data_IF_995308762303
#
_entry.id   IF_995308762303
#
_cell.length_a   1.000
_cell.length_b   1.000
_cell.length_c   1.000
_cell.angle_alpha   90.00
_cell.angle_beta   90.00
_cell.angle_gamma   90.00
#
_symmetry.space_group_name_H-M   'P 1'
#
loop_
_entity.id
_entity.type
_entity.pdbx_description
1 polymer ?
#
# COMPACT_ATOMS: atom_id res chain seq x y z
N UNK A 1 -3.04 -12.42 -11.42
CA UNK A 1 -1.94 -11.53 -11.62
C UNK A 1 -2.17 -10.39 -11.01
N UNK A 2 -1.17 -9.64 -10.92
CA UNK A 2 -0.91 -8.59 -10.10
C UNK A 2 -0.83 -7.62 -11.41
N UNK A 3 -1.71 -6.17 -11.47
CA UNK A 3 -1.63 -5.60 -12.50
C UNK A 3 -0.34 -4.45 -12.26
N UNK A 4 0.13 -3.65 -13.24
CA UNK A 4 1.14 -3.11 -13.30
C UNK A 4 0.55 -1.71 -12.84
N UNK A 5 1.46 -1.03 -11.63
CA UNK A 5 1.38 -0.10 -10.73
C UNK A 5 1.16 1.29 -11.38
N UNK A 6 -0.40 1.74 -11.00
CA UNK A 6 -0.56 3.01 -11.81
C UNK A 6 -0.10 4.66 -10.28
N UNK A 7 0.32 5.61 -11.12
CA UNK A 7 -0.04 6.61 -10.14
C UNK A 7 -1.25 7.26 -9.80
N UNK A 8 -1.17 7.23 -8.79
CA UNK A 8 -3.00 7.69 -8.10
C UNK A 8 -3.69 9.25 -8.18
N UNK A 9 -4.49 9.04 -8.65
CA UNK A 9 -4.94 10.39 -8.34
C UNK A 9 -5.51 11.30 -7.21
N UNK A 10 -5.73 12.28 -7.19
CA UNK A 10 -5.62 13.44 -6.48
C UNK A 10 -6.78 12.90 -4.78
N UNK A 11 -7.72 12.32 -5.75
CA UNK A 11 -8.94 11.43 -4.77
C UNK A 11 -8.80 10.24 -4.37
N UNK A 12 -7.45 9.64 -4.65
CA UNK A 12 -6.73 8.59 -3.66
C UNK A 12 -5.99 8.82 -2.73
N UNK A 13 -6.08 10.06 -2.38
CA UNK A 13 -4.99 10.20 -1.71
C UNK A 13 -5.15 9.96 -0.10
N UNK A 14 -6.71 10.17 0.22
CA UNK A 14 -6.97 9.43 1.42
C UNK A 14 -7.08 7.93 1.78
N UNK A 15 -6.74 6.88 0.60
CA UNK A 15 -6.14 5.26 0.97
C UNK A 15 -5.10 5.50 1.16
N UNK A 16 -4.08 6.11 1.15
CA UNK A 16 -2.63 6.00 1.70
C UNK A 16 -2.48 6.16 2.81
N UNK A 17 -3.30 6.62 3.88
CA UNK A 17 -3.27 6.76 5.09
C UNK A 17 -4.65 6.62 5.91
N UNK A 18 -4.31 5.85 7.45
CA UNK A 18 -4.77 5.33 8.25
C UNK A 18 -6.39 6.70 8.31
N UNK A 19 -7.86 6.15 8.43
CA UNK A 19 -8.17 7.24 9.62
C UNK A 19 -8.47 6.86 10.30
N UNK A 20 -10.44 7.01 10.53
CA UNK A 20 -10.72 7.03 12.00
C UNK A 20 -11.48 5.81 11.82
N UNK A 21 -11.75 4.53 12.93
CA UNK A 21 -12.29 3.03 12.65
C UNK A 21 -13.66 2.95 11.48
N UNK A 22 -14.05 3.78 11.85
CA UNK A 22 -15.55 4.33 11.00
C UNK A 22 -15.47 4.22 9.52
N UNK A 23 -14.14 4.90 9.44
CA UNK A 23 -13.76 5.12 7.94
C UNK A 23 -13.27 4.28 7.31
N UNK A 24 -12.03 4.04 8.00
CA UNK A 24 -11.25 2.55 7.68
C UNK A 24 -12.53 1.34 7.65
N UNK A 25 -13.21 0.89 8.04
CA UNK A 25 -14.46 0.19 7.94
C UNK A 25 -15.15 0.34 7.07
N UNK A 26 -15.75 1.29 5.99
CA UNK A 26 -16.40 1.82 5.41
C UNK A 26 -15.55 1.56 3.92
N UNK A 27 -14.89 2.36 4.10
CA UNK A 27 -13.20 1.60 2.67
C UNK A 27 -13.44 0.51 2.91
N UNK A 28 -13.44 -0.26 3.79
CA UNK A 28 -13.20 -1.81 3.42
C UNK A 28 -11.59 -1.97 3.58
N UNK A 29 -11.06 -1.10 4.69
CA UNK A 29 -9.50 -1.19 4.97
C UNK A 29 -8.92 -2.36 5.88
N UNK A 30 -8.41 -3.61 5.37
CA UNK A 30 -7.92 -4.30 5.96
C UNK A 30 -7.08 -4.56 6.85
N UNK A 31 -6.34 -3.69 6.69
CA UNK A 31 -5.00 -3.25 7.37
C UNK A 31 -3.64 -2.66 6.26
N UNK A 32 -2.57 -2.50 7.08
CA UNK A 32 -1.56 -2.54 6.09
C UNK A 32 0.19 -2.55 6.54
N UNK A 33 0.62 -2.68 5.93
CA UNK A 33 2.34 -2.76 5.96
C UNK A 33 2.70 -1.57 6.41
N UNK A 34 3.70 -1.48 7.61
CA UNK A 34 4.60 -0.37 7.30
C UNK A 34 5.79 -1.08 7.46
N UNK A 35 7.00 -0.55 6.44
CA UNK A 35 7.98 -0.84 6.62
C UNK A 35 9.44 0.01 5.88
N UNK A 36 10.66 -0.66 6.83
CA UNK A 36 11.12 0.27 6.62
C UNK A 36 12.88 -0.39 5.95
N UNK A 37 14.19 0.22 5.26
CA UNK A 37 14.82 -0.62 5.24
C UNK A 37 15.50 0.06 6.14
N UNK A 38 16.71 -0.92 6.70
CA UNK A 38 17.53 -0.67 7.69
C UNK A 38 18.89 0.25 6.92
N UNK A 39 19.51 0.31 8.14
CA UNK A 39 20.71 1.64 7.67
C UNK A 39 21.64 1.62 6.05
N UNK A 40 22.39 -0.17 6.02
CA UNK A 40 22.73 -0.29 4.66
C UNK A 40 21.47 0.35 3.75
N UNK A 41 20.55 -0.04 3.27
CA UNK A 41 19.38 0.53 2.59
C UNK A 41 19.35 -0.62 1.76
N UNK A 42 19.66 -2.20 2.02
CA UNK A 42 19.66 -3.16 0.86
C UNK A 42 18.57 -4.31 1.50
N UNK A 43 18.34 -4.20 2.45
CA UNK A 43 16.96 -5.39 3.44
C UNK A 43 16.09 -4.94 3.73
N UNK A 44 14.73 -4.95 3.74
CA UNK A 44 13.46 -3.90 3.96
C UNK A 44 12.67 -5.17 5.36
N UNK A 45 12.28 -4.15 6.29
CA UNK A 45 11.85 -5.23 7.78
C UNK A 45 10.62 -4.29 7.78
N UNK A 46 9.08 -5.36 7.79
CA UNK A 46 7.32 -4.94 7.92
C UNK A 46 7.02 -5.23 9.24
N UNK A 47 6.08 -4.63 9.73
CA UNK A 47 5.11 -4.74 10.62
C UNK A 47 3.91 -4.50 9.98
N UNK A 48 2.78 -5.61 10.36
CA UNK A 48 1.26 -5.27 9.98
C UNK A 48 0.57 -4.71 11.09
N UNK A 49 -0.38 -4.32 10.83
CA UNK A 49 -1.11 -3.39 11.60
C UNK A 49 -2.72 -3.36 10.97
N UNK A 50 -3.52 -3.36 11.86
CA UNK A 50 -5.06 -4.39 11.75
C UNK A 50 -5.97 -3.09 12.03
N UNK A 51 -6.64 -3.25 10.44
CA UNK A 51 -7.90 -2.54 10.89
C UNK A 51 -9.03 -3.73 10.91
N UNK A 52 -9.18 -4.20 10.23
CA UNK A 52 -10.45 -5.38 9.86
C UNK A 52 -9.95 -6.80 9.80
N UNK A 53 -9.78 -7.42 11.03
CA UNK A 53 -9.13 -8.36 11.49
C UNK A 53 -9.95 -10.01 11.01
N UNK A 54 -11.54 -9.68 10.96
CA UNK A 54 -12.11 -10.72 10.28
C UNK A 54 -11.81 -10.70 8.77
N UNK A 55 -11.06 -10.06 7.99
CA UNK A 55 -10.58 -10.13 6.59
C UNK A 55 -9.47 -10.65 5.81
N UNK A 56 -8.72 -10.74 7.39
CA UNK A 56 -7.38 -11.39 7.27
C UNK A 56 -7.51 -12.63 7.42
N UNK A 57 -7.99 -13.29 6.37
CA UNK A 57 -7.63 -15.11 6.28
C UNK A 57 -6.82 -15.53 5.81
N UNK A 58 -6.62 -16.85 5.88
CA UNK A 58 -5.51 -16.97 5.16
C UNK A 58 -5.14 -17.00 3.80
N UNK A 59 -6.18 -16.98 3.18
CA UNK A 59 -6.23 -16.25 1.43
C UNK A 59 -5.60 -15.18 1.14
N UNK A 60 -6.11 -14.53 2.03
CA UNK A 60 -5.89 -12.75 1.93
C UNK A 60 -4.09 -12.73 2.27
N UNK A 61 -3.81 -13.50 3.05
CA UNK A 61 -1.88 -13.75 3.32
C UNK A 61 -2.07 -14.07 2.29
N UNK A 62 -1.88 -15.24 1.99
CA UNK A 62 -1.32 -15.62 0.92
C UNK A 62 -0.82 -14.41 -0.35
N UNK A 63 -1.92 -14.11 -0.82
CA UNK A 63 -2.22 -13.02 -1.56
C UNK A 63 -1.31 -12.22 -1.07
N UNK A 64 -1.34 -11.12 -0.28
CA UNK A 64 -0.34 -10.66 0.30
C UNK A 64 1.35 -10.35 0.62
N UNK A 65 1.28 -11.95 0.57
CA UNK A 65 3.05 -12.34 0.59
C UNK A 65 3.51 -12.23 -0.89
N UNK A 66 2.31 -13.03 -1.92
CA UNK A 66 2.88 -13.05 -3.16
C UNK A 66 2.75 -11.44 -3.79
N UNK A 67 2.14 -10.54 -3.35
CA UNK A 67 1.75 -8.93 -3.64
C UNK A 67 3.71 -8.61 -3.23
N UNK A 68 4.10 -8.67 -1.55
CA UNK A 68 4.94 -8.18 -1.27
C UNK A 68 6.07 -9.03 -2.21
N UNK A 69 6.02 -10.11 -2.56
CA UNK A 69 7.65 -10.66 -3.46
C UNK A 69 7.74 -9.79 -4.82
N UNK A 70 6.11 -10.29 -5.41
CA UNK A 70 6.51 -9.05 -6.68
C UNK A 70 6.49 -7.50 -6.37
N UNK A 71 6.24 -7.13 -5.55
CA UNK A 71 7.04 -5.40 -5.30
C UNK A 71 8.21 -5.44 -5.28
N UNK A 72 9.19 -6.66 -4.65
CA UNK A 72 10.17 -6.77 -4.21
C UNK A 72 10.99 -7.02 -5.66
N UNK A 73 10.52 -8.03 -6.31
CA UNK A 73 11.00 -8.46 -8.75
C UNK A 73 10.98 -7.70 -8.74
N UNK A 74 9.92 -6.32 -8.94
CA UNK A 74 9.82 -5.07 -9.52
C UNK A 74 10.94 -3.96 -9.07
N UNK A 75 11.47 -4.20 -8.15
CA UNK A 75 12.63 -3.27 -7.23
C UNK A 75 11.91 -2.00 -6.37
N UNK A 76 10.71 -2.35 -5.95
CA UNK A 76 9.94 -1.48 -4.85
C UNK A 76 10.47 -1.76 -3.73
N UNK A 77 10.50 -2.60 -3.33
CA UNK A 77 10.84 -2.95 -2.05
C UNK A 77 12.61 -3.55 -1.87
N UNK A 78 13.21 -3.81 -3.25
CA UNK A 78 13.78 -4.47 -3.39
C UNK A 78 15.45 -3.66 -2.23
N UNK A 79 15.79 -2.10 -2.72
CA UNK A 79 16.31 -1.43 -1.38
C UNK A 79 15.89 0.23 -1.88
N UNK A 80 16.40 0.73 -0.81
CA UNK A 80 16.16 2.37 -0.61
C UNK A 80 16.25 2.84 -1.40
N UNK A 81 17.59 2.58 -2.61
CA UNK A 81 17.94 3.74 -3.51
C UNK A 81 17.38 3.23 -4.85
N UNK A 82 17.02 1.72 -4.97
CA UNK A 82 16.00 1.30 -5.81
C UNK A 82 14.95 1.92 -5.89
N UNK A 83 14.02 2.49 -4.93
CA UNK A 83 13.04 2.58 -4.46
C UNK A 83 12.94 3.94 -5.11
N UNK A 84 14.01 5.04 -4.74
CA UNK A 84 14.24 6.62 -5.01
C UNK A 84 14.59 6.71 -6.41
N UNK A 85 15.26 5.58 -7.19
CA UNK A 85 14.92 5.91 -8.28
C UNK A 85 14.04 5.99 -9.05
N UNK A 86 12.91 4.78 -8.88
CA UNK A 86 11.36 4.43 -9.21
C UNK A 86 10.67 5.50 -8.81
N UNK A 87 11.15 6.19 -7.58
CA UNK A 87 9.86 7.27 -7.06
C UNK A 87 10.78 8.75 -8.26
N UNK A 88 11.68 8.74 -8.49
CA UNK A 88 12.41 9.75 -9.30
C UNK A 88 11.82 9.63 -10.67
N UNK A 89 11.76 8.67 -11.13
CA UNK A 89 10.55 8.17 -12.79
C UNK A 89 9.11 8.23 -12.90
N UNK A 90 8.67 8.60 -11.72
CA UNK A 90 7.38 9.21 -11.36
C UNK A 90 7.15 10.35 -10.72
N UNK A 91 7.27 11.68 -10.81
CA UNK A 91 7.05 12.84 -10.68
C UNK A 91 5.49 12.94 -10.39
N UNK A 92 4.86 12.79 -11.11
CA UNK A 92 3.24 12.65 -10.74
C UNK A 92 2.59 11.80 -10.11
N UNK A 93 3.47 11.18 -9.50
CA UNK A 93 2.71 10.02 -7.94
C UNK A 93 3.33 10.82 -6.67
N UNK A 94 4.10 12.42 -7.17
CA UNK A 94 4.05 13.14 -5.39
C UNK A 94 2.79 13.01 -5.44
N UNK A 95 2.44 12.58 -3.57
CA UNK A 95 1.26 12.70 -3.01
C UNK A 95 1.20 14.31 -2.54
N UNK A 96 0.09 15.16 -2.92
CA UNK A 96 0.58 16.71 -2.38
C UNK A 96 -0.42 17.05 -1.04
N UNK A 97 0.23 17.82 -0.06
CA UNK A 97 -0.26 17.72 1.02
C UNK A 97 0.61 16.48 1.93
N UNK A 98 1.36 16.18 1.57
CA UNK A 98 2.26 15.30 2.44
C UNK A 98 2.89 15.68 3.42
N UNK A 99 3.08 15.40 4.50
CA UNK A 99 4.18 15.64 5.33
C UNK A 99 5.57 16.07 5.02
N UNK A 100 5.99 15.66 4.03
CA UNK A 100 7.45 16.14 3.20
C UNK A 100 7.27 15.72 1.65
N UNK A 101 7.82 16.53 0.37
CA UNK A 101 7.67 16.95 -0.58
C UNK A 101 8.08 15.77 -1.29
N UNK A 102 8.76 15.07 -0.83
CA UNK A 102 9.37 13.11 -1.20
C UNK A 102 8.24 12.01 -1.18
N UNK A 103 7.04 12.25 -0.42
CA UNK A 103 5.88 11.48 -0.29
C UNK A 103 5.62 10.43 -2.07
N UNK A 104 5.92 9.62 -2.39
CA UNK A 104 5.10 9.38 -3.60
C UNK A 104 3.73 7.73 -3.43
N UNK A 105 2.36 7.83 -3.67
CA UNK A 105 1.49 7.04 -4.23
C UNK A 105 1.39 6.25 -5.32
N UNK A 106 1.16 5.01 -5.25
CA UNK A 106 0.87 4.23 -6.01
C UNK A 106 -0.37 3.67 -5.90
N UNK A 107 -0.88 2.64 -6.48
CA UNK A 107 -2.03 2.23 -7.03
C UNK A 107 -2.08 0.65 -7.49
N UNK A 108 -3.26 0.25 -7.38
CA UNK A 108 -2.87 -1.35 -8.24
C UNK A 108 -4.16 -2.48 -7.20
N UNK A 109 -4.57 -3.42 -8.50
CA UNK A 109 -5.09 -4.24 -7.83
C UNK A 109 -5.16 -6.01 -8.37
N UNK A 110 -5.57 -6.67 -7.73
CA UNK A 110 -5.46 -8.41 -7.81
C UNK A 110 -7.34 -8.19 -8.02
N UNK A 111 -7.12 -9.90 -8.06
CA UNK A 111 -8.89 -10.47 -8.87
C UNK A 111 -8.92 -9.74 -7.53
N UNK A 112 -9.10 -9.46 -6.31
CA UNK A 112 -9.72 -9.93 -5.02
C UNK A 112 -9.67 -8.82 -4.10
N UNK A 113 -8.74 -7.97 -4.27
CA UNK A 113 -7.97 -6.73 -3.11
C UNK A 113 -7.36 -5.58 -4.07
N UNK A 114 -7.26 -4.37 -3.38
CA UNK A 114 -6.88 -3.42 -4.24
C UNK A 114 -6.21 -3.10 -3.14
N UNK A 115 -5.00 -2.31 -3.52
CA UNK A 115 -3.40 -1.74 -2.79
C UNK A 115 -3.08 -0.35 -2.91
N UNK A 116 -2.62 0.24 -1.84
CA UNK A 116 -1.96 1.66 -1.98
C UNK A 116 -0.69 1.56 -1.40
N UNK A 117 0.41 1.93 -2.23
CA UNK A 117 1.35 1.78 -1.99
C UNK A 117 2.23 3.42 -1.73
N UNK A 118 2.55 3.87 -0.47
CA UNK A 118 3.27 5.07 -0.23
C UNK A 118 4.76 4.70 -0.30
N UNK A 119 5.36 5.49 -0.73
CA UNK A 119 6.95 5.57 -0.17
C UNK A 119 6.86 6.65 0.12
N UNK A 120 8.49 6.41 0.95
CA UNK A 120 9.16 7.68 1.39
C UNK A 120 10.41 7.01 1.25
N UNK A 121 11.13 7.68 0.18
CA UNK A 121 12.32 6.86 -0.32
C UNK A 121 13.96 7.33 0.46
N UNK A 122 13.48 7.68 1.58
CA UNK A 122 14.85 8.67 2.14
C UNK A 122 15.35 7.65 3.90
N UNK A 123 16.49 8.20 4.13
CA UNK A 123 16.99 7.52 5.33
C UNK A 123 16.45 8.06 6.57
N UNK A 124 16.09 7.44 8.06
CA UNK A 124 15.33 7.81 9.59
C UNK A 124 14.19 8.35 9.20
N UNK A 125 13.39 7.55 8.54
CA UNK A 125 11.96 7.10 9.08
C UNK A 125 11.75 5.69 8.06
N UNK A 126 10.49 5.42 7.97
CA UNK A 126 9.44 3.98 7.39
C UNK A 126 9.52 4.66 5.89
N UNK A 127 9.87 3.82 5.15
CA UNK A 127 10.34 4.10 3.66
C UNK A 127 8.89 3.74 2.69
N UNK A 128 8.07 2.69 3.83
CA UNK A 128 6.96 2.51 2.80
C UNK A 128 5.50 2.15 3.61
N UNK A 129 4.78 2.02 3.30
CA UNK A 129 3.32 1.43 3.50
C UNK A 129 2.67 0.92 2.13
N UNK A 130 2.16 0.01 3.01
CA UNK A 130 0.84 -0.57 1.71
C UNK A 130 -0.35 -1.32 2.33
N UNK A 131 -1.00 -0.24 2.01
CA UNK A 131 -2.59 -0.34 2.27
C UNK A 131 -3.72 -1.56 1.33
N UNK A 132 -4.18 -2.33 2.34
CA UNK A 132 -4.72 -3.50 1.73
C UNK A 132 -6.62 -2.87 2.04
N UNK A 133 -7.12 -2.98 1.01
CA UNK A 133 -8.54 -2.74 0.53
C UNK A 133 -9.24 -3.74 -0.09
N UNK A 134 -10.77 -4.53 0.31
CA UNK A 134 -11.07 -4.85 -0.21
C UNK A 134 -11.64 -4.20 -1.76
N UNK A 135 -12.10 -4.64 -2.23
CA UNK A 135 -12.31 -4.20 -3.63
C UNK A 135 -14.03 -3.59 -3.64
N UNK A 136 -14.52 -2.40 -4.29
CA UNK A 136 -15.27 -2.54 -4.32
C UNK A 136 -16.61 -2.83 -4.56
N UNK A 137 -16.53 -3.42 -5.59
CA UNK A 137 -17.64 -4.19 -6.52
C UNK A 137 -17.97 -5.63 -5.25
N UNK A 138 -17.10 -5.88 -4.66
CA UNK A 138 -17.37 -6.75 -3.40
C UNK A 138 -17.37 -6.21 -1.69
N UNK A 139 -18.08 -5.39 -2.02
CA UNK A 139 -18.45 -4.29 -0.91
C UNK A 139 -20.20 -4.61 -0.49
N UNK A 140 -20.32 -4.55 -2.07
CA UNK A 140 -21.96 -4.20 -2.41
C UNK A 140 -22.67 -6.01 -2.36
N UNK A 141 -21.70 -6.79 -2.59
CA UNK A 141 -22.26 -8.53 -2.54
C UNK A 141 -21.95 -8.73 -0.38
N UNK A 142 -21.65 -8.38 -0.24
CA UNK A 142 -21.62 -8.21 1.62
C UNK A 142 -22.29 -7.64 2.17
N UNK A 143 -23.72 -6.39 1.62
CA UNK A 143 -24.68 -6.48 2.28
C UNK A 143 -26.27 -7.19 2.22
N UNK A 144 -26.32 -8.04 3.35
CA UNK A 144 -27.47 -8.54 3.59
C UNK A 144 -28.78 -7.57 3.05
N UNK A 145 -29.14 -7.69 2.09
CA UNK A 145 -30.55 -7.12 1.54
C UNK A 145 -31.24 -7.04 3.19
N UNK A 146 -31.72 -5.21 3.39
CA UNK A 146 -32.45 -5.50 4.65
C UNK A 146 -33.33 -4.97 3.98
#
# INVERSE_FOLDING_TARGET
MLERLQTAVSEDAAYFYSASIEKDTKRGCIGHLRGYFGSSGETFWSTWFEHLPALKIPAFRAELDAVVQALTEQGWLQSRSRMHQLCMLHPEARLSGAWHSGVYGFCFQTAHHRYYLRCFPYAGDYNFYLYCYVRPERLSERSPER
#
